data_IF_345133746328
#
_entry.id   IF_345133746328
#
_cell.length_a   1.000
_cell.length_b   1.000
_cell.length_c   1.000
_cell.angle_alpha   90.00
_cell.angle_beta   90.00
_cell.angle_gamma   90.00
#
_symmetry.space_group_name_H-M   'P 1'
#
loop_
_entity.id
_entity.type
_entity.pdbx_description
1 polymer ?
#
# COMPACT_ATOMS: atom_id res chain seq x y z
N UNK A 1 17.06 12.13 -8.14
CA UNK A 1 15.76 11.36 -8.20
C UNK A 1 15.80 10.91 -6.64
N UNK A 2 14.64 10.65 -5.91
CA UNK A 2 14.21 10.11 -4.30
C UNK A 2 15.06 8.80 -4.76
N UNK A 3 15.21 7.91 -5.25
CA UNK A 3 15.94 6.68 -5.18
C UNK A 3 17.37 6.72 -4.88
N UNK A 4 17.90 7.32 -5.59
CA UNK A 4 19.23 7.99 -5.59
C UNK A 4 19.48 8.06 -4.07
N UNK A 5 18.79 8.53 -3.47
CA UNK A 5 19.05 9.34 -1.84
C UNK A 5 18.95 7.69 -1.26
N UNK A 6 17.79 7.50 -1.51
CA UNK A 6 17.47 5.97 -0.97
C UNK A 6 18.37 4.86 -0.85
N UNK A 7 18.98 4.76 -2.21
CA UNK A 7 20.44 3.62 -2.48
C UNK A 7 21.54 4.30 -1.36
N UNK A 8 21.85 5.45 -1.07
CA UNK A 8 22.97 6.47 0.18
C UNK A 8 22.46 6.06 1.22
N UNK A 9 21.16 6.14 1.17
CA UNK A 9 20.96 5.45 3.04
C UNK A 9 21.48 4.32 3.03
N UNK A 10 20.77 3.51 2.27
CA UNK A 10 21.01 1.85 2.25
C UNK A 10 22.70 1.59 2.46
N UNK A 11 23.54 2.27 1.79
CA UNK A 11 24.80 2.16 1.81
C UNK A 11 25.76 2.64 3.09
N UNK A 12 24.76 3.34 3.52
CA UNK A 12 25.39 4.25 4.86
C UNK A 12 24.95 3.26 5.86
N UNK A 13 23.73 2.84 6.30
CA UNK A 13 23.58 1.71 6.79
C UNK A 13 24.52 0.84 6.85
N UNK A 14 25.17 -0.01 5.63
CA UNK A 14 25.90 -0.85 5.60
C UNK A 14 27.36 -0.45 6.53
N UNK A 15 27.56 1.03 5.85
CA UNK A 15 28.91 1.77 6.28
C UNK A 15 28.94 1.70 8.04
N UNK A 16 27.57 2.02 8.90
CA UNK A 16 27.73 2.24 10.08
C UNK A 16 27.17 0.79 10.60
N UNK A 17 27.01 -0.34 9.85
CA UNK A 17 27.17 -1.48 10.87
C UNK A 17 28.18 -2.11 11.05
N UNK A 18 29.28 -1.60 9.93
CA UNK A 18 30.55 -2.45 9.53
C UNK A 18 31.58 -0.83 11.24
N UNK A 19 30.70 -0.13 11.28
CA UNK A 19 31.34 0.84 12.22
C UNK A 19 31.14 0.19 13.74
N UNK A 20 29.99 -0.28 13.77
CA UNK A 20 29.67 -1.10 14.98
C UNK A 20 30.02 -2.01 14.93
N UNK A 21 30.59 -2.81 14.20
CA UNK A 21 31.23 -4.33 14.17
C UNK A 21 32.71 -4.25 14.82
N UNK A 22 33.17 -3.12 14.19
CA UNK A 22 34.52 -2.71 14.65
C UNK A 22 34.64 -2.02 16.31
N UNK A 23 33.20 -1.77 16.59
CA UNK A 23 33.55 -1.02 18.38
C UNK A 23 33.65 -1.85 19.62
N UNK A 24 34.43 -1.28 20.22
CA UNK A 24 35.18 -2.16 21.44
C UNK A 24 34.51 -2.33 21.89
N UNK A 25 33.88 -3.78 22.59
CA UNK A 25 33.84 -3.86 23.77
C UNK A 25 33.68 -3.55 25.28
N UNK A 26 32.83 -3.05 25.71
CA UNK A 26 33.20 -2.31 27.17
C UNK A 26 34.03 -3.51 27.83
N UNK A 27 35.05 -3.64 28.65
CA UNK A 27 35.50 -4.55 29.43
C UNK A 27 35.30 -4.31 30.66
N UNK A 28 36.09 -5.32 31.79
CA UNK A 28 35.68 -5.05 33.04
C UNK A 28 36.87 -4.67 33.89
N UNK A 29 37.04 -2.92 33.72
CA UNK A 29 37.58 -2.18 34.54
C UNK A 29 38.92 -1.47 34.16
N UNK A 30 39.56 -0.69 33.80
CA UNK A 30 40.47 0.07 33.17
C UNK A 30 40.03 1.35 32.23
N UNK A 31 40.86 2.61 32.52
CA UNK A 31 41.52 3.03 31.54
C UNK A 31 41.50 2.88 30.10
N UNK A 32 41.11 3.07 29.16
CA UNK A 32 41.54 2.32 27.64
C UNK A 32 43.00 3.54 27.16
N UNK A 33 43.42 2.43 26.97
CA UNK A 33 44.80 2.27 26.70
C UNK A 33 44.62 2.78 25.26
N UNK A 34 45.96 3.42 24.66
CA UNK A 34 46.17 4.90 23.78
C UNK A 34 45.77 4.10 22.70
N UNK A 35 46.62 2.92 22.30
CA UNK A 35 45.74 2.27 20.98
C UNK A 35 44.15 2.37 21.25
N UNK A 36 43.85 2.05 21.83
CA UNK A 36 41.68 2.02 21.97
C UNK A 36 41.41 3.54 21.86
N UNK A 37 42.32 4.54 22.27
CA UNK A 37 41.77 5.82 22.05
C UNK A 37 42.04 6.66 20.47
N UNK A 38 43.22 6.04 19.88
CA UNK A 38 43.34 5.79 18.48
C UNK A 38 42.32 5.68 17.77
N UNK A 39 41.97 4.11 18.12
CA UNK A 39 40.98 3.47 17.32
C UNK A 39 39.50 4.16 17.54
N UNK A 40 39.24 4.90 18.53
CA UNK A 40 37.95 5.61 18.80
C UNK A 40 37.75 6.89 18.60
N UNK A 41 39.20 7.91 18.19
CA UNK A 41 39.35 8.93 17.22
C UNK A 41 39.32 8.22 15.49
N UNK A 42 39.27 7.52 15.73
CA UNK A 42 39.32 7.25 13.95
C UNK A 42 37.76 6.91 13.79
N UNK A 43 37.39 6.29 14.25
CA UNK A 43 35.96 5.83 14.63
C UNK A 43 34.88 6.87 14.66
N UNK A 44 35.31 7.94 15.56
CA UNK A 44 34.67 8.93 15.27
C UNK A 44 34.89 10.05 14.21
N UNK A 45 35.86 9.69 13.61
CA UNK A 45 36.09 10.40 12.42
C UNK A 45 35.39 10.21 11.56
N UNK A 46 35.17 8.98 10.91
CA UNK A 46 34.44 8.21 10.29
C UNK A 46 32.79 8.23 10.20
N UNK A 47 32.71 8.06 11.06
CA UNK A 47 30.93 8.51 11.91
C UNK A 47 30.72 10.08 11.71
N UNK A 48 31.59 11.03 11.83
CA UNK A 48 31.31 12.40 11.43
C UNK A 48 31.16 12.26 10.01
N UNK A 49 32.25 12.01 9.15
CA UNK A 49 32.03 11.87 7.90
C UNK A 49 30.23 11.20 7.16
N UNK A 50 30.26 9.87 8.05
CA UNK A 50 28.60 9.28 7.79
C UNK A 50 27.68 10.69 8.03
N UNK A 51 27.60 11.05 9.21
CA UNK A 51 26.65 12.37 9.69
C UNK A 51 27.13 13.69 8.78
N UNK A 52 27.63 14.12 8.26
CA UNK A 52 27.87 14.82 6.86
C UNK A 52 27.09 14.49 5.94
N UNK A 53 27.51 13.52 5.63
CA UNK A 53 26.91 12.84 4.24
C UNK A 53 25.22 12.75 4.04
N UNK A 54 24.73 12.35 5.75
CA UNK A 54 23.65 12.16 5.90
C UNK A 54 23.20 13.16 6.32
N UNK A 55 23.21 14.67 6.44
CA UNK A 55 22.88 16.27 5.95
C UNK A 55 23.07 16.39 4.29
N UNK A 56 23.43 16.26 3.81
CA UNK A 56 24.00 16.83 2.52
C UNK A 56 22.48 15.86 2.01
N UNK A 57 22.30 14.58 2.35
CA UNK A 57 20.74 14.11 1.73
C UNK A 57 19.64 14.75 2.27
N UNK A 58 19.81 15.04 3.28
CA UNK A 58 18.70 16.09 3.96
C UNK A 58 18.40 16.81 3.47
N UNK A 59 19.58 17.92 2.63
CA UNK A 59 19.65 19.53 2.50
C UNK A 59 18.85 19.27 0.88
N UNK A 60 19.50 17.45 0.10
CA UNK A 60 18.71 17.83 -1.21
C UNK A 60 17.50 16.99 -1.34
N UNK A 61 16.78 16.31 -0.13
CA UNK A 61 15.71 16.20 -0.30
C UNK A 61 14.52 17.54 0.55
N UNK A 62 15.21 18.03 0.95
CA UNK A 62 14.66 19.51 1.29
C UNK A 62 14.22 20.19 0.37
N UNK A 63 15.49 20.48 -0.61
CA UNK A 63 15.31 21.08 -1.86
C UNK A 63 13.42 21.08 -2.81
N UNK A 64 12.96 19.56 -2.74
CA UNK A 64 12.33 19.16 -3.43
C UNK A 64 10.98 18.81 -2.67
N UNK A 65 9.96 18.36 -3.45
CA UNK A 65 8.48 18.61 -2.51
C UNK A 65 8.77 16.97 -1.76
N UNK A 66 9.70 16.79 -1.53
CA UNK A 66 9.75 15.07 -0.69
C UNK A 66 9.61 15.08 0.92
N UNK A 67 8.78 14.73 1.35
CA UNK A 67 8.82 13.92 2.61
C UNK A 67 9.33 14.67 4.17
N UNK A 68 8.29 15.46 4.62
CA UNK A 68 8.54 16.06 5.76
C UNK A 68 8.85 15.09 7.31
N UNK A 69 7.98 13.88 7.12
CA UNK A 69 8.08 12.64 7.73
C UNK A 69 10.07 12.17 7.85
N UNK A 70 10.20 11.88 6.76
CA UNK A 70 11.74 11.31 6.31
C UNK A 70 12.45 12.37 6.64
N UNK A 71 12.57 13.49 6.57
CA UNK A 71 13.46 14.93 6.85
C UNK A 71 13.73 14.79 8.35
N UNK A 72 12.40 14.16 8.97
CA UNK A 72 12.51 14.46 10.94
C UNK A 72 12.93 13.42 11.24
N UNK A 73 13.08 11.95 10.27
CA UNK A 73 13.78 10.99 10.61
C UNK A 73 15.31 11.01 10.86
N UNK A 74 15.52 11.85 9.21
CA UNK A 74 16.87 11.77 9.19
C UNK A 74 17.46 12.76 10.34
N UNK A 75 16.98 14.26 10.95
CA UNK A 75 17.33 15.06 11.53
C UNK A 75 17.81 14.12 13.02
N UNK A 76 16.81 13.09 13.34
CA UNK A 76 16.95 12.46 14.48
C UNK A 76 18.18 11.52 14.46
N UNK A 77 18.61 10.76 13.08
CA UNK A 77 19.16 10.00 13.65
C UNK A 77 20.74 10.73 13.23
N UNK A 78 20.73 12.25 11.99
CA UNK A 78 22.09 13.05 12.40
C UNK A 78 22.62 13.58 14.18
N UNK A 79 21.29 13.66 14.41
CA UNK A 79 21.38 13.90 16.32
C UNK A 79 21.96 12.81 17.33
N UNK A 80 21.48 11.67 16.99
CA UNK A 80 22.35 10.21 17.71
C UNK A 80 23.41 9.83 16.90
N UNK A 81 24.20 10.47 15.65
CA UNK A 81 25.51 10.17 15.67
C UNK A 81 26.35 11.11 15.80
N UNK A 82 25.57 12.49 16.53
CA UNK A 82 26.49 13.57 17.05
C UNK A 82 26.89 12.87 18.58
N UNK A 83 25.67 12.40 19.24
CA UNK A 83 25.85 11.59 20.91
C UNK A 83 27.27 10.76 20.51
N UNK A 84 26.82 9.93 19.68
CA UNK A 84 28.01 8.77 19.88
C UNK A 84 29.16 9.53 19.44
N UNK A 85 28.93 10.38 18.22
CA UNK A 85 30.37 10.54 17.89
C UNK A 85 30.98 11.59 19.47
N UNK A 86 30.54 12.62 19.70
CA UNK A 86 30.73 12.92 21.32
C UNK A 86 31.46 11.69 22.84
N UNK A 87 30.76 11.10 22.70
CA UNK A 87 31.00 9.32 23.63
C UNK A 87 32.29 9.30 22.89
N UNK A 88 32.64 8.55 21.95
CA UNK A 88 33.80 8.18 21.34
C UNK A 88 34.87 9.01 21.44
N UNK A 89 34.95 10.39 21.24
CA UNK A 89 35.97 11.42 21.25
C UNK A 89 35.92 11.63 23.06
N UNK A 90 35.15 11.31 24.08
CA UNK A 90 35.37 10.96 24.99
C UNK A 90 35.96 10.11 25.76
N UNK A 91 36.14 9.18 25.27
CA UNK A 91 36.87 7.92 25.14
C UNK A 91 35.56 6.89 25.75
N UNK A 92 34.56 7.27 25.84
CA UNK A 92 33.24 7.10 26.86
C UNK A 92 32.33 6.16 26.18
N UNK A 93 32.73 4.94 25.84
CA UNK A 93 31.64 3.82 25.06
C UNK A 93 31.23 2.94 26.10
N UNK A 94 30.03 3.02 26.38
CA UNK A 94 29.16 2.37 27.42
C UNK A 94 27.76 1.80 26.61
N UNK A 95 27.95 0.91 27.13
CA UNK A 95 26.47 -0.39 26.32
C UNK A 95 25.78 0.32 25.74
N UNK A 96 25.05 1.82 26.09
CA UNK A 96 24.16 3.30 25.70
C UNK A 96 24.33 3.42 24.30
N UNK A 97 26.00 3.60 24.40
CA UNK A 97 26.46 4.19 22.69
C UNK A 97 26.32 3.20 21.82
N UNK A 98 26.86 1.87 22.22
CA UNK A 98 26.54 0.75 21.22
C UNK A 98 24.95 0.76 20.61
N UNK A 99 24.34 0.65 21.71
CA UNK A 99 22.94 0.40 21.69
C UNK A 99 22.58 1.66 20.70
N UNK A 100 22.90 2.84 20.68
CA UNK A 100 22.42 4.01 20.14
C UNK A 100 22.94 3.96 18.36
N UNK A 101 24.65 3.36 18.27
CA UNK A 101 24.81 3.24 16.87
C UNK A 101 24.09 1.70 16.65
N UNK A 102 23.20 0.80 17.30
CA UNK A 102 22.70 -0.18 16.30
C UNK A 102 21.39 0.61 16.37
N UNK A 103 20.34 1.51 17.03
CA UNK A 103 19.78 2.29 16.29
C UNK A 103 19.80 3.19 15.12
N UNK A 104 20.86 3.87 15.18
CA UNK A 104 21.06 4.27 14.10
C UNK A 104 21.58 3.28 12.99
N UNK A 105 21.25 2.08 12.36
CA UNK A 105 21.50 1.58 11.31
C UNK A 105 20.12 0.97 11.75
N UNK A 106 19.32 0.48 12.56
CA UNK A 106 17.72 0.29 11.71
C UNK A 106 16.69 1.66 11.44
N UNK A 107 17.17 2.66 11.93
CA UNK A 107 16.88 3.99 11.61
C UNK A 107 17.04 4.39 10.18
N UNK A 108 18.21 4.03 9.80
CA UNK A 108 18.62 4.66 8.39
C UNK A 108 18.23 3.17 7.32
N UNK A 109 17.62 2.16 8.03
CA UNK A 109 16.85 0.99 7.16
C UNK A 109 15.45 1.70 6.94
N UNK A 110 14.89 1.82 7.93
CA UNK A 110 13.61 2.20 8.40
C UNK A 110 13.21 3.17 7.00
N UNK A 111 14.16 4.58 7.31
CA UNK A 111 14.31 5.63 6.44
C UNK A 111 14.20 5.39 4.83
N UNK A 112 14.90 4.36 4.63
CA UNK A 112 15.12 3.54 3.48
C UNK A 112 13.93 3.32 2.70
N UNK A 113 13.72 2.20 3.69
CA UNK A 113 12.28 1.62 3.42
C UNK A 113 11.15 2.16 3.01
N UNK A 114 10.42 3.10 3.91
CA UNK A 114 9.31 4.26 4.49
C UNK A 114 8.92 4.95 3.30
N UNK A 115 10.04 5.38 2.65
CA UNK A 115 10.24 6.24 1.30
C UNK A 115 9.89 5.46 0.11
N UNK A 116 10.57 4.15 -0.38
CA UNK A 116 9.78 3.82 -1.07
C UNK A 116 8.77 3.14 -1.17
N UNK A 117 7.83 2.43 0.40
CA UNK A 117 6.71 1.87 0.39
C UNK A 117 5.69 3.26 0.46
N UNK A 118 5.82 4.28 0.52
CA UNK A 118 5.00 5.32 0.29
C UNK A 118 5.00 5.94 -1.52
N UNK A 119 5.77 5.16 -2.30
CA UNK A 119 5.45 5.51 -3.87
C UNK A 119 5.02 4.09 -4.20
N UNK A 120 5.12 3.21 -3.65
CA UNK A 120 4.05 1.86 -3.84
C UNK A 120 2.86 2.19 -3.24
N UNK A 121 2.58 3.03 -2.15
CA UNK A 121 1.35 3.35 -2.05
C UNK A 121 0.39 4.08 -2.52
N UNK A 122 1.18 5.57 -2.97
CA UNK A 122 0.46 6.18 -3.89
C UNK A 122 0.41 5.83 -5.07
N UNK A 123 1.07 4.79 -5.31
CA UNK A 123 0.90 4.11 -6.96
C UNK A 123 -0.25 2.55 -6.28
N UNK A 124 -0.63 2.68 -5.31
CA UNK A 124 -1.79 1.65 -4.96
C UNK A 124 -2.79 2.48 -4.16
N UNK A 125 -3.28 4.01 -4.64
CA UNK A 125 -4.34 4.68 -4.41
C UNK A 125 -4.81 4.83 -5.57
N UNK A 126 -5.64 4.08 -6.58
CA UNK A 126 -6.27 4.05 -7.36
C UNK A 126 -7.06 2.52 -7.62
N UNK A 127 -7.63 1.47 -7.35
CA UNK A 127 -9.04 1.32 -7.67
C UNK A 127 -9.97 1.35 -6.39
N UNK A 128 -10.56 2.18 -6.13
CA UNK A 128 -11.94 2.29 -5.39
C UNK A 128 -12.60 1.15 -6.20
N UNK A 129 -12.58 0.30 -5.68
CA UNK A 129 -14.07 -0.99 -6.19
C UNK A 129 -14.84 0.64 -6.61
N UNK A 130 -15.12 0.46 -8.12
CA UNK A 130 -16.45 0.81 -9.11
C UNK A 130 -17.97 0.44 -8.13
N UNK A 131 -18.23 1.06 -7.23
CA UNK A 131 -20.10 -0.05 -6.91
C UNK A 131 -20.17 -0.86 -8.44
N UNK A 132 -20.31 -2.25 -8.87
CA UNK A 132 -20.33 -2.56 -9.81
C UNK A 132 -21.58 -2.64 -9.24
N UNK A 133 -22.18 -1.52 -9.79
CA UNK A 133 -23.90 -2.16 -9.96
C UNK A 133 -23.81 -3.05 -10.93
N UNK A 134 -23.87 -4.50 -10.19
CA UNK A 134 -24.56 -5.52 -11.08
C UNK A 134 -25.70 -4.86 -11.54
N UNK A 135 -26.08 -4.58 -12.86
CA UNK A 135 -27.99 -4.93 -12.91
C UNK A 135 -27.76 -6.10 -13.19
N UNK A 136 -28.57 -6.51 -11.73
CA UNK A 136 -29.15 -7.80 -11.71
C UNK A 136 -29.46 -7.92 -12.86
N UNK A 137 -29.20 -9.03 -13.36
CA UNK A 137 -30.05 -9.75 -14.73
C UNK A 137 -31.46 -8.44 -14.94
N UNK A 138 -31.27 -7.96 -15.48
CA UNK A 138 -32.40 -7.11 -15.79
C UNK A 138 -34.12 -7.50 -15.21
N UNK A 139 -34.42 -6.99 -14.34
CA UNK A 139 -35.92 -7.10 -13.62
C UNK A 139 -36.49 -8.49 -13.56
N UNK A 140 -36.63 -9.03 -12.43
CA UNK A 140 -37.82 -9.55 -12.10
C UNK A 140 -39.02 -9.18 -12.64
N UNK A 141 -39.51 -9.93 -13.61
CA UNK A 141 -41.02 -9.24 -14.09
C UNK A 141 -41.95 -8.62 -13.30
N UNK A 142 -42.51 -7.62 -13.16
CA UNK A 142 -43.28 -7.07 -12.26
C UNK A 142 -44.44 -8.29 -11.41
N UNK A 143 -44.82 -9.15 -12.18
CA UNK A 143 -45.48 -10.61 -11.52
C UNK A 143 -44.70 -11.36 -11.23
N UNK A 144 -43.61 -11.31 -10.78
CA UNK A 144 -42.82 -12.67 -10.17
C UNK A 144 -42.72 -13.81 -10.70
N UNK A 145 -43.06 -14.05 -12.06
CA UNK A 145 -43.32 -14.99 -12.94
C UNK A 145 -44.24 -15.96 -12.66
N UNK A 146 -45.70 -15.06 -12.14
CA UNK A 146 -46.71 -16.13 -11.90
C UNK A 146 -47.55 -16.01 -13.14
N UNK A 147 -47.19 -15.04 -14.28
CA UNK A 147 -47.82 -15.41 -15.92
C UNK A 147 -46.80 -15.96 -16.52
N UNK A 148 -45.90 -16.23 -16.69
CA UNK A 148 -45.47 -17.54 -17.24
C UNK A 148 -45.50 -18.64 -16.57
N UNK A 149 -45.76 -19.07 -15.56
CA UNK A 149 -46.44 -20.07 -14.49
C UNK A 149 -48.08 -20.75 -15.31
N UNK A 150 -48.31 -19.71 -15.23
CA UNK A 150 -50.14 -19.74 -16.38
C UNK A 150 -50.40 -19.71 -17.42
N UNK A 151 -49.35 -19.79 -18.17
CA UNK A 151 -49.33 -19.64 -19.45
C UNK A 151 -48.71 -21.16 -20.03
N UNK A 152 -47.14 -21.71 -18.85
CA UNK A 152 -47.20 -22.71 -18.51
C UNK A 152 -48.55 -23.98 -18.46
N UNK A 153 -49.15 -23.23 -17.61
CA UNK A 153 -49.97 -24.38 -17.19
C UNK A 153 -51.05 -24.56 -18.74
N UNK A 154 -51.90 -23.35 -18.87
CA UNK A 154 -52.93 -23.15 -19.86
C UNK A 154 -51.75 -24.22 -21.18
N UNK A 155 -50.74 -24.10 -21.87
CA UNK A 155 -49.63 -24.79 -22.94
C UNK A 155 -50.21 -26.41 -22.16
N UNK A 156 -50.21 -26.99 -21.23
CA UNK A 156 -49.93 -28.08 -21.16
C UNK A 156 -51.25 -28.42 -20.74
N UNK A 157 -52.50 -28.19 -20.93
CA UNK A 157 -53.65 -28.54 -20.55
C UNK A 157 -54.66 -28.65 -21.95
N UNK A 158 -53.77 -27.45 -22.96
CA UNK A 158 -54.22 -27.80 -24.52
C UNK A 158 -53.14 -28.64 -25.18
N UNK A 159 -52.36 -29.43 -24.46
CA UNK A 159 -51.69 -30.37 -25.21
C UNK A 159 -52.21 -31.92 -24.77
N UNK A 160 -52.79 -31.81 -23.10
CA UNK A 160 -53.75 -32.82 -22.51
C UNK A 160 -55.22 -32.92 -23.40
N UNK A 161 -55.69 -32.46 -23.54
CA UNK A 161 -57.21 -31.90 -24.06
C UNK A 161 -57.73 -32.99 -25.59
N UNK A 162 -58.63 -33.28 -26.07
CA UNK A 162 -59.09 -33.92 -26.43
C UNK A 162 -59.23 -32.97 -28.11
N UNK A 163 -58.63 -31.58 -27.99
CA UNK A 163 -58.74 -30.71 -29.49
C UNK A 163 -58.43 -31.35 -30.49
N UNK A 164 -58.65 -31.01 -31.80
CA UNK A 164 -58.22 -30.65 -33.14
C UNK A 164 -56.54 -30.71 -33.01
N UNK A 165 -55.80 -31.07 -34.07
CA UNK A 165 -54.50 -30.48 -34.35
C UNK A 165 -54.38 -29.19 -34.76
N UNK A 166 -55.09 -28.98 -35.22
CA UNK A 166 -55.93 -27.46 -36.08
C UNK A 166 -55.87 -26.49 -34.89
N UNK A 167 -56.70 -27.11 -33.98
CA UNK A 167 -57.09 -25.60 -32.98
C UNK A 167 -56.35 -25.58 -31.82
N UNK A 168 -54.89 -26.72 -31.27
CA UNK A 168 -53.83 -26.68 -30.88
C UNK A 168 -53.52 -25.99 -31.07
N UNK A 169 -52.94 -25.72 -32.53
CA UNK A 169 -52.13 -24.79 -33.17
C UNK A 169 -52.67 -23.18 -33.47
N UNK A 170 -53.68 -23.33 -33.33
CA UNK A 170 -54.51 -21.80 -32.90
C UNK A 170 -54.43 -21.87 -31.92
N UNK A 171 -54.42 -21.62 -30.75
CA UNK A 171 -53.69 -21.54 -29.41
C UNK A 171 -52.93 -21.56 -29.34
N UNK A 172 -51.62 -22.70 -29.47
CA UNK A 172 -49.83 -22.23 -29.47
C UNK A 172 -49.90 -21.18 -29.82
N UNK A 173 -50.74 -20.30 -31.37
CA UNK A 173 -49.91 -19.29 -31.48
C UNK A 173 -50.55 -17.85 -30.36
N UNK A 174 -52.25 -18.48 -30.42
CA UNK A 174 -52.49 -16.92 -29.17
C UNK A 174 -51.71 -17.05 -27.92
N UNK A 175 -51.62 -17.91 -27.32
CA UNK A 175 -50.50 -18.17 -25.87
C UNK A 175 -49.08 -17.52 -26.60
N UNK A 176 -48.38 -17.60 -27.35
CA UNK A 176 -47.28 -16.73 -27.54
C UNK A 176 -47.38 -15.10 -28.15
N UNK A 177 -48.79 -14.78 -28.69
CA UNK A 177 -49.28 -13.95 -28.76
C UNK A 177 -49.08 -12.97 -27.12
N UNK A 178 -49.76 -13.76 -26.67
CA UNK A 178 -49.57 -13.04 -25.04
C UNK A 178 -48.42 -12.91 -24.72
N UNK A 179 -47.60 -13.81 -24.99
CA UNK A 179 -46.02 -13.35 -24.26
C UNK A 179 -45.24 -12.21 -24.92
N UNK A 180 -45.70 -11.75 -26.16
CA UNK A 180 -45.01 -11.05 -26.84
C UNK A 180 -44.94 -9.56 -26.88
N UNK A 181 -46.76 -9.19 -26.23
CA UNK A 181 -47.88 -8.32 -26.47
C UNK A 181 -47.35 -6.91 -25.25
N UNK A 182 -46.22 -7.54 -24.41
CA UNK A 182 -46.06 -6.46 -22.95
C UNK A 182 -44.41 -6.89 -23.28
N UNK A 183 -43.40 -7.20 -23.58
CA UNK A 183 -41.90 -7.12 -24.04
C UNK A 183 -41.71 -5.78 -24.30
N UNK A 184 -42.14 -5.10 -25.21
CA UNK A 184 -42.64 -2.95 -25.06
C UNK A 184 -43.03 -2.54 -24.20
N UNK A 185 -42.27 -1.51 -23.09
CA UNK A 185 -42.92 -0.67 -22.44
C UNK A 185 -43.99 -0.05 -23.26
N UNK A 186 -45.02 0.25 -22.73
CA UNK A 186 -45.77 1.32 -23.02
C UNK A 186 -45.24 2.59 -23.08
N UNK A 187 -44.73 3.09 -24.56
CA UNK A 187 -44.34 4.36 -24.44
C UNK A 187 -45.66 5.25 -23.75
N UNK A 188 -45.17 6.15 -22.90
CA UNK A 188 -45.95 7.13 -21.82
C UNK A 188 -45.88 7.92 -23.13
N UNK A 189 -47.77 8.32 -23.93
CA UNK A 189 -47.94 9.32 -24.47
C UNK A 189 -48.49 10.70 -23.39
N UNK A 190 -47.56 11.18 -22.88
CA UNK A 190 -47.48 12.37 -22.34
C UNK A 190 -48.18 13.02 -23.70
N UNK A 191 -50.05 13.44 -23.11
CA UNK A 191 -50.52 14.37 -23.49
C UNK A 191 -50.47 15.43 -23.11
N UNK A 192 -49.36 16.26 -23.14
CA UNK A 192 -49.55 17.36 -22.45
C UNK A 192 -51.04 18.52 -23.21
N UNK A 193 -51.91 18.75 -22.08
CA UNK A 193 -52.48 20.05 -22.38
C UNK A 193 -53.71 19.95 -23.70
#
# INVERSE_FOLDING_TARGET
>A
GMEFYLEQLQQMAGQQQALNESMPMPGPGGAPGESMMQQLAEMAARQQALRRALKEIEKGIQQGDGGRRLLGDLDRIAKDMEEVINQMRQNQVDRRTIMRQEQIVQRLLDASRSATSRDFKEERESRTAEQIRRPGPFGLPEDLGERESLINALRRAVLESDLSPKDKRDMERYLESLQRRDILPRARQETEQ
#
